data_IF_154010208987
#
_entry.id   IF_154010208987
#
_cell.length_a   1.000
_cell.length_b   1.000
_cell.length_c   1.000
_cell.angle_alpha   90.00
_cell.angle_beta   90.00
_cell.angle_gamma   90.00
#
_symmetry.space_group_name_H-M   'P 1'
#
loop_
_entity.id
_entity.type
_entity.pdbx_description
1 polymer ?
#
# COMPACT_ATOMS: atom_id res chain seq x y z
N UNK A 1 -4.16 19.81 -12.91
CA UNK A 1 -4.45 20.25 -10.99
C UNK A 1 -5.23 18.87 -10.99
N UNK A 2 -4.46 17.64 -11.10
CA UNK A 2 -5.00 16.50 -10.33
C UNK A 2 -4.41 16.01 -9.19
N UNK A 3 -5.59 15.63 -8.27
CA UNK A 3 -5.52 14.85 -7.24
C UNK A 3 -4.32 13.77 -7.08
N UNK A 4 -2.78 13.87 -6.45
CA UNK A 4 -2.23 12.49 -6.39
C UNK A 4 -2.98 11.56 -6.41
N UNK A 5 -2.78 10.42 -6.44
CA UNK A 5 -2.68 9.01 -5.68
C UNK A 5 -2.83 8.84 -4.24
N UNK A 6 -2.06 9.74 -3.59
CA UNK A 6 -1.30 9.78 -2.47
C UNK A 6 -2.75 10.96 -1.50
N UNK A 7 -3.66 11.44 -2.25
CA UNK A 7 -4.49 12.04 -1.54
C UNK A 7 -6.02 11.78 -1.75
N UNK A 8 -6.37 10.68 -2.97
CA UNK A 8 -7.23 9.46 -2.47
C UNK A 8 -7.23 8.57 -1.41
N UNK A 9 -5.71 7.93 -1.25
CA UNK A 9 -5.08 7.04 0.08
C UNK A 9 -5.74 7.86 1.50
N UNK A 10 -5.31 9.10 1.27
CA UNK A 10 -5.10 9.40 2.68
C UNK A 10 -6.58 10.24 3.46
N UNK A 11 -7.29 10.13 1.90
CA UNK A 11 -9.17 10.84 2.36
C UNK A 11 -10.00 9.37 2.73
N UNK A 12 -9.13 8.25 2.59
CA UNK A 12 -9.77 6.84 3.35
C UNK A 12 -9.22 6.89 4.74
N UNK A 13 -8.20 7.30 5.31
CA UNK A 13 -7.02 6.43 6.59
C UNK A 13 -7.61 7.58 7.66
N UNK A 14 -8.51 8.64 7.70
CA UNK A 14 -8.97 9.52 8.39
C UNK A 14 -9.92 8.66 9.77
N UNK A 15 -9.04 8.47 10.71
CA UNK A 15 -9.34 7.69 11.88
C UNK A 15 -9.17 6.20 11.92
N UNK A 16 -8.01 5.65 11.11
CA UNK A 16 -7.33 4.45 11.05
C UNK A 16 -6.63 4.63 11.95
N UNK A 17 -5.79 3.15 12.55
CA UNK A 17 -4.62 3.34 13.38
C UNK A 17 -3.32 3.13 11.89
N UNK A 18 -3.59 3.48 11.31
CA UNK A 18 -2.50 3.97 10.88
C UNK A 18 -1.50 4.38 10.72
N UNK A 19 -0.01 4.20 11.03
CA UNK A 19 0.86 5.22 11.44
C UNK A 19 0.93 6.76 10.21
N UNK A 20 0.93 7.62 10.35
CA UNK A 20 1.59 8.32 9.33
C UNK A 20 2.86 8.18 8.62
N UNK A 21 2.59 8.13 7.21
CA UNK A 21 3.79 7.47 6.42
C UNK A 21 4.65 8.98 5.82
N UNK A 22 6.03 8.59 6.83
CA UNK A 22 6.93 10.14 6.33
C UNK A 22 7.59 10.05 4.97
N UNK A 23 6.67 10.90 4.55
CA UNK A 23 7.38 10.99 2.65
C UNK A 23 6.48 10.19 2.19
N UNK A 24 5.48 9.99 2.08
CA UNK A 24 4.54 9.05 1.16
C UNK A 24 5.34 8.88 -0.59
N UNK A 25 5.24 10.22 -0.77
CA UNK A 25 5.70 10.04 -2.46
C UNK A 25 7.34 9.55 -2.43
N UNK A 26 8.25 9.63 -1.88
CA UNK A 26 9.59 9.01 -2.04
C UNK A 26 9.31 7.63 -1.84
N UNK A 27 8.17 6.50 -0.88
CA UNK A 27 8.15 5.44 -0.91
C UNK A 27 7.23 4.98 -1.69
N UNK A 28 6.33 5.26 -2.50
CA UNK A 28 5.62 4.71 -3.64
C UNK A 28 6.41 5.16 -5.04
N UNK A 29 7.64 6.26 -5.08
CA UNK A 29 8.59 6.46 -6.06
C UNK A 29 9.70 4.86 -5.84
N UNK A 30 9.72 4.39 -4.53
CA UNK A 30 10.49 3.14 -4.62
C UNK A 30 10.02 2.28 -5.10
N UNK A 31 8.76 1.67 -4.84
CA UNK A 31 7.64 0.70 -5.32
C UNK A 31 7.32 0.90 -6.59
N UNK A 32 7.92 1.95 -7.39
CA UNK A 32 7.26 2.17 -8.79
C UNK A 32 8.74 1.58 -9.50
N UNK A 33 9.91 2.60 -8.64
CA UNK A 33 11.04 1.79 -9.75
C UNK A 33 11.04 0.34 -9.45
N UNK A 34 10.84 -0.37 -8.30
CA UNK A 34 11.24 -1.85 -7.97
C UNK A 34 10.48 -2.52 -8.73
N UNK A 35 9.59 -2.10 -9.76
CA UNK A 35 8.72 -3.01 -10.91
C UNK A 35 8.83 -2.48 -12.27
N UNK A 36 9.51 -1.09 -12.37
CA UNK A 36 9.91 -0.52 -13.91
C UNK A 36 10.00 -1.66 -14.52
N UNK A 37 10.71 -2.69 -15.00
CA UNK A 37 11.08 -3.45 -15.84
C UNK A 37 10.29 -4.62 -15.76
N UNK A 38 9.34 -4.92 -15.00
CA UNK A 38 8.30 -5.76 -14.81
C UNK A 38 7.46 -5.70 -15.69
N UNK A 39 6.74 -6.81 -16.33
CA UNK A 39 5.44 -6.92 -17.26
C UNK A 39 4.50 -7.17 -16.58
N UNK A 40 3.44 -7.06 -16.71
CA UNK A 40 1.75 -7.68 -15.86
C UNK A 40 1.93 -8.55 -14.88
N UNK A 41 2.41 -9.60 -15.34
CA UNK A 41 2.50 -10.95 -14.51
C UNK A 41 3.65 -10.90 -13.38
N UNK A 42 4.65 -10.39 -13.99
CA UNK A 42 5.86 -10.54 -13.04
C UNK A 42 5.34 -9.53 -11.89
N UNK A 43 4.74 -8.24 -12.21
CA UNK A 43 4.26 -7.25 -11.34
C UNK A 43 2.91 -7.95 -10.61
N UNK A 44 2.01 -8.25 -10.36
CA UNK A 44 1.08 -9.28 -9.64
C UNK A 44 2.04 -9.92 -8.81
N UNK A 45 2.80 -11.04 -9.61
CA UNK A 45 3.95 -11.51 -8.51
C UNK A 45 4.69 -11.14 -7.78
N UNK A 46 5.45 -9.83 -7.48
CA UNK A 46 5.98 -9.04 -7.18
C UNK A 46 5.23 -8.57 -6.01
N UNK A 47 3.95 -8.03 -6.35
CA UNK A 47 3.13 -7.11 -5.36
C UNK A 47 2.77 -8.61 -4.56
N UNK A 48 2.28 -9.71 -4.66
CA UNK A 48 1.80 -10.50 -3.82
C UNK A 48 3.14 -10.83 -3.01
N UNK A 49 4.40 -11.13 -3.57
CA UNK A 49 5.43 -11.80 -2.55
C UNK A 49 5.50 -10.50 -1.90
N UNK A 50 5.58 -8.64 -1.90
CA UNK A 50 5.98 -8.22 -1.42
C UNK A 50 4.95 -8.31 -0.31
N UNK A 51 3.46 -8.20 -0.48
CA UNK A 51 2.76 -8.30 0.57
C UNK A 51 2.80 -9.39 1.68
N UNK A 52 3.36 -10.47 1.15
CA UNK A 52 3.67 -11.77 2.14
C UNK A 52 4.71 -11.26 3.05
N UNK A 53 5.84 -10.83 2.65
CA UNK A 53 6.76 -10.04 3.51
C UNK A 53 6.47 -9.11 4.31
N UNK A 54 6.06 -8.12 4.19
CA UNK A 54 5.06 -6.90 4.80
C UNK A 54 4.16 -7.94 5.86
N UNK A 55 3.66 -9.26 5.20
CA UNK A 55 2.79 -9.62 6.67
C UNK A 55 3.64 -10.68 7.22
N UNK A 56 4.64 -10.68 7.15
CA UNK A 56 5.59 -11.49 8.61
C UNK A 56 6.35 -10.23 8.93
N UNK A 57 6.69 -9.21 8.91
CA UNK A 57 6.92 -8.18 9.31
C UNK A 57 5.83 -7.01 10.44
N UNK A 58 4.49 -7.75 10.05
CA UNK A 58 2.92 -7.21 10.78
C UNK A 58 3.23 -7.97 11.48
N UNK A 59 3.96 -8.13 13.14
CA UNK A 59 3.89 -9.30 13.99
C UNK A 59 1.93 -9.05 14.68
N UNK A 60 1.44 -7.93 14.42
CA UNK A 60 -0.23 -8.30 14.93
C UNK A 60 -1.15 -8.71 14.06
N UNK A 61 -2.01 -9.80 13.95
CA UNK A 61 -3.24 -10.12 13.31
C UNK A 61 -3.94 -9.16 13.04
N UNK A 62 -4.37 -8.04 13.99
CA UNK A 62 -5.36 -7.17 14.45
C UNK A 62 -5.14 -6.10 13.09
N UNK A 63 -3.96 -5.59 13.43
CA UNK A 63 -3.16 -4.90 12.26
C UNK A 63 -3.26 -5.06 10.92
N UNK A 64 -3.35 -6.41 10.49
CA UNK A 64 -3.33 -7.32 9.13
C UNK A 64 -4.54 -6.74 8.49
N UNK A 65 -5.65 -7.46 10.11
CA UNK A 65 -7.02 -7.54 9.32
C UNK A 65 -7.77 -6.20 9.13
N UNK A 66 -7.59 -5.23 9.87
CA UNK A 66 -7.81 -3.42 9.69
C UNK A 66 -7.30 -3.13 8.39
N UNK A 67 -6.22 -3.41 8.06
CA UNK A 67 -5.50 -3.11 6.58
C UNK A 67 -6.20 -3.38 5.49
N UNK A 68 -6.74 -5.13 5.61
CA UNK A 68 -7.39 -5.55 4.91
C UNK A 68 -8.72 -4.67 4.69
N UNK A 69 -9.35 -4.47 5.12
CA UNK A 69 -10.29 -3.38 5.53
C UNK A 69 -10.29 -2.56 4.85
N UNK A 70 -9.17 -1.47 5.34
CA UNK A 70 -9.36 -0.22 4.16
C UNK A 70 -8.94 -0.81 2.97
N UNK A 71 -8.12 -1.27 2.60
CA UNK A 71 -7.76 -1.60 0.90
C UNK A 71 -8.94 -1.83 0.40
N UNK A 72 -9.55 -2.62 0.72
CA UNK A 72 -11.05 -2.77 0.33
C UNK A 72 -12.05 -1.38 -0.17
N UNK A 73 -12.11 -0.84 1.44
CA UNK A 73 -12.98 0.37 1.10
C UNK A 73 -12.64 1.48 0.30
N UNK A 74 -11.10 1.37 0.14
CA UNK A 74 -10.66 2.38 -1.55
C UNK A 74 -10.86 1.85 -2.57
N UNK A 75 -11.68 0.63 -3.12
CA UNK A 75 -12.06 -0.15 -4.19
C UNK A 75 -13.78 -0.21 -4.38
N UNK A 76 -13.97 0.40 -3.40
CA UNK A 76 -15.92 1.01 -3.21
C UNK A 76 -16.03 2.24 -3.71
#
# INVERSE_FOLDING_TARGET
>A
MGATATENLAGHLTGVRVPELADPDARFSMLADACRDLDDAQGHLFHAQLVLVLMHHIADPEVLREAIEIARAGLD
#
